data_IF_213430520298
#
_entry.id   IF_213430520298
#
_cell.length_a   1.000
_cell.length_b   1.000
_cell.length_c   1.000
_cell.angle_alpha   90.00
_cell.angle_beta   90.00
_cell.angle_gamma   90.00
#
_symmetry.space_group_name_H-M   'P 1'
#
loop_
_entity.id
_entity.type
_entity.pdbx_description
1 polymer ?
#
# COMPACT_ATOMS: atom_id res chain seq x y z
N UNK A 1 -39.67 -43.83 1.48
CA UNK A 1 -38.74 -42.96 0.47
C UNK A 1 -39.03 -40.99 0.77
N UNK A 2 -40.19 -40.69 0.83
CA UNK A 2 -40.03 -39.13 1.23
C UNK A 2 -39.70 -38.75 2.18
N UNK A 3 -39.40 -39.48 2.85
CA UNK A 3 -39.05 -39.03 4.68
C UNK A 3 -37.59 -39.19 5.03
N UNK A 4 -36.94 -40.24 3.85
CA UNK A 4 -35.09 -39.98 3.74
C UNK A 4 -34.92 -38.82 3.05
N UNK A 5 -35.62 -38.66 1.33
CA UNK A 5 -35.14 -37.64 1.09
C UNK A 5 -35.46 -36.08 1.81
N UNK A 6 -36.57 -36.21 2.62
CA UNK A 6 -36.24 -34.99 3.25
C UNK A 6 -35.00 -34.84 4.57
N UNK A 7 -34.92 -35.74 5.12
CA UNK A 7 -33.35 -35.86 5.60
C UNK A 7 -32.31 -35.57 5.24
N UNK A 8 -32.37 -36.28 3.81
CA UNK A 8 -31.06 -35.72 3.12
C UNK A 8 -31.08 -33.94 2.31
N UNK A 9 -31.98 -33.42 2.21
CA UNK A 9 -32.16 -32.37 1.78
C UNK A 9 -31.89 -31.52 2.89
N UNK A 10 -32.67 -31.63 4.31
CA UNK A 10 -32.24 -31.07 5.61
C UNK A 10 -30.15 -30.92 6.08
N UNK A 11 -30.00 -32.06 5.88
CA UNK A 11 -28.63 -32.36 6.09
C UNK A 11 -27.86 -31.93 4.91
N UNK A 12 -28.05 -31.88 3.67
CA UNK A 12 -27.04 -30.60 2.57
C UNK A 12 -27.11 -29.49 3.13
N UNK A 13 -28.78 -28.76 3.63
CA UNK A 13 -29.05 -27.18 3.75
C UNK A 13 -27.79 -27.17 4.92
N UNK A 14 -28.10 -28.29 5.86
CA UNK A 14 -27.15 -27.38 7.21
C UNK A 14 -26.01 -27.67 7.22
N UNK A 15 -25.49 -28.71 6.14
CA UNK A 15 -23.92 -28.74 6.00
C UNK A 15 -23.57 -27.25 5.12
N UNK A 16 -24.14 -26.86 3.90
CA UNK A 16 -23.90 -25.59 3.57
C UNK A 16 -24.07 -24.42 4.55
N UNK A 17 -25.14 -24.39 4.96
CA UNK A 17 -25.25 -23.49 6.40
C UNK A 17 -24.11 -23.32 7.27
N UNK A 18 -23.49 -24.13 7.71
CA UNK A 18 -22.46 -24.43 8.71
C UNK A 18 -20.66 -23.92 8.29
N UNK A 19 -20.71 -24.24 6.51
CA UNK A 19 -19.39 -23.30 5.76
C UNK A 19 -19.91 -22.53 5.15
N UNK A 20 -21.24 -21.80 5.31
CA UNK A 20 -21.29 -20.50 4.89
C UNK A 20 -20.94 -19.51 6.00
N UNK A 21 -21.66 -20.18 7.66
CA UNK A 21 -21.07 -19.57 8.73
C UNK A 21 -19.62 -19.32 9.11
N UNK A 22 -19.03 -20.02 8.23
CA UNK A 22 -17.48 -19.83 8.53
C UNK A 22 -17.07 -20.73 9.22
N UNK A 23 -17.98 -22.28 9.89
CA UNK A 23 -16.88 -23.08 10.09
C UNK A 23 -16.33 -23.38 9.60
N UNK A 24 -16.14 -23.37 8.53
CA UNK A 24 -14.67 -24.57 7.65
C UNK A 24 -13.70 -23.81 7.14
N UNK A 25 -13.21 -22.86 8.51
CA UNK A 25 -12.31 -22.38 8.78
C UNK A 25 -11.85 -20.78 8.41
N UNK A 26 -11.39 -20.30 9.26
CA UNK A 26 -10.98 -18.64 9.61
C UNK A 26 -10.82 -17.91 7.83
N UNK A 27 -11.79 -17.12 7.20
CA UNK A 27 -10.62 -16.24 5.82
C UNK A 27 -9.66 -15.80 6.93
N UNK A 28 -8.54 -15.92 5.64
CA UNK A 28 -7.09 -15.18 6.20
C UNK A 28 -7.68 -13.73 6.42
N UNK A 29 -6.85 -13.33 7.16
CA UNK A 29 -7.12 -11.49 7.94
C UNK A 29 -7.08 -10.59 6.08
N UNK A 30 -7.94 -9.87 6.40
CA UNK A 30 -8.09 -8.98 4.97
C UNK A 30 -6.69 -8.33 5.04
N UNK A 31 -5.78 -8.30 3.67
CA UNK A 31 -4.96 -7.82 3.55
C UNK A 31 -5.61 -5.70 3.35
N UNK A 32 -4.93 -5.41 4.30
CA UNK A 32 -5.16 -4.20 4.08
C UNK A 32 -5.31 -3.55 2.43
N UNK A 33 -6.30 -2.50 2.51
CA UNK A 33 -6.55 -2.24 1.23
C UNK A 33 -5.48 -1.07 1.03
N UNK A 34 -4.70 -0.81 1.35
CA UNK A 34 -3.83 0.00 1.14
C UNK A 34 -2.40 -0.55 0.68
N UNK A 35 -2.26 -0.05 -0.46
CA UNK A 35 -0.82 -0.68 -0.76
C UNK A 35 0.93 -0.09 0.00
N UNK A 36 1.52 -1.63 0.78
CA UNK A 36 2.87 -1.21 1.41
C UNK A 36 3.32 -0.53 0.56
N UNK A 37 3.49 -0.10 -0.55
CA UNK A 37 4.52 0.76 -1.53
C UNK A 37 3.98 2.42 -1.63
N UNK A 38 2.77 2.14 -0.76
CA UNK A 38 1.91 3.88 -0.68
C UNK A 38 2.40 4.81 1.06
N UNK A 39 4.22 4.13 1.23
CA UNK A 39 4.94 4.90 2.56
C UNK A 39 5.72 4.87 1.90
N UNK A 40 6.19 6.13 1.95
CA UNK A 40 8.38 6.27 2.10
C UNK A 40 8.75 5.53 3.04
N UNK A 41 10.27 5.18 2.96
CA UNK A 41 11.01 4.39 3.65
C UNK A 41 11.19 5.66 4.91
N UNK A 42 11.36 5.36 6.03
CA UNK A 42 11.58 5.83 7.41
C UNK A 42 13.38 6.39 7.08
N UNK A 43 13.59 7.69 7.19
CA UNK A 43 14.87 8.11 6.30
C UNK A 43 14.88 9.65 5.01
N UNK A 44 16.12 9.63 4.61
CA UNK A 44 16.03 10.50 3.42
C UNK A 44 15.77 9.90 2.76
N UNK A 45 14.54 11.06 1.83
CA UNK A 45 13.54 10.81 0.84
C UNK A 45 14.59 11.25 -0.66
N UNK A 46 15.32 9.77 -1.17
CA UNK A 46 15.67 10.38 -2.62
C UNK A 46 14.40 10.32 -3.59
N UNK A 47 15.18 10.53 -5.02
CA UNK A 47 14.14 10.48 -6.36
C UNK A 47 13.45 9.13 -6.52
N UNK A 48 14.33 8.12 -6.34
CA UNK A 48 13.74 6.73 -6.42
C UNK A 48 13.12 6.11 -5.23
N UNK A 49 12.96 6.98 -4.18
CA UNK A 49 11.99 6.81 -3.38
C UNK A 49 10.62 7.41 -3.32
N UNK A 50 10.49 8.51 -4.11
CA UNK A 50 9.32 8.78 -4.69
C UNK A 50 8.95 8.21 -5.92
N UNK A 51 9.70 7.47 -6.86
CA UNK A 51 9.65 7.07 -8.17
C UNK A 51 8.78 5.72 -8.01
N UNK A 52 9.22 5.05 -6.97
CA UNK A 52 8.98 3.48 -6.42
C UNK A 52 7.06 4.03 -5.61
N UNK A 53 7.20 4.91 -5.01
CA UNK A 53 5.47 5.72 -4.28
C UNK A 53 4.14 4.92 -4.98
N UNK A 54 3.61 4.44 -4.51
CA UNK A 54 1.75 3.59 -5.19
C UNK A 54 1.01 3.77 -4.42
N UNK A 55 0.48 5.04 -4.25
CA UNK A 55 -0.45 5.55 -3.24
C UNK A 55 -1.92 4.57 -4.40
N UNK A 56 -2.70 3.95 -2.82
CA UNK A 56 -4.32 3.10 -3.32
C UNK A 56 -5.18 4.11 -4.04
N UNK A 57 -5.60 3.95 -4.56
CA UNK A 57 -7.00 4.64 -5.13
C UNK A 57 -8.22 4.63 -4.09
N UNK A 58 -8.89 5.68 -3.66
CA UNK A 58 -9.75 5.81 -2.75
C UNK A 58 -11.50 5.95 -3.48
N UNK A 59 -12.56 5.87 -2.94
CA UNK A 59 -13.54 6.57 -3.76
C UNK A 59 -13.88 8.24 -3.86
N UNK A 60 -12.83 9.09 -3.30
CA UNK A 60 -12.55 10.15 -3.32
C UNK A 60 -10.86 10.13 -3.61
N UNK A 61 -10.23 11.00 -4.19
CA UNK A 61 -8.64 11.37 -4.07
C UNK A 61 -8.42 12.34 -5.00
N UNK A 62 -7.23 13.23 -5.39
CA UNK A 62 -6.98 14.25 -5.83
C UNK A 62 -6.73 13.40 -7.20
N UNK A 63 -6.69 14.42 -8.60
CA UNK A 63 -6.23 13.41 -9.29
C UNK A 63 -4.82 13.09 -9.77
N UNK A 64 -4.27 11.96 -10.36
CA UNK A 64 -3.17 11.65 -10.18
C UNK A 64 -2.37 12.44 -10.89
N UNK A 65 -2.43 13.04 -12.13
CA UNK A 65 -2.03 13.99 -12.96
C UNK A 65 -1.13 14.99 -12.23
N UNK A 66 -2.45 15.44 -11.75
CA UNK A 66 -1.96 16.68 -10.71
C UNK A 66 -0.93 16.24 -9.37
N UNK A 67 -1.01 15.22 -9.31
CA UNK A 67 0.04 14.87 -8.02
C UNK A 67 0.73 14.05 -8.38
N UNK A 68 0.99 13.77 -9.07
CA UNK A 68 2.60 13.48 -10.08
C UNK A 68 3.40 13.99 -10.50
N UNK A 69 2.80 15.19 -11.27
CA UNK A 69 3.36 16.48 -12.03
C UNK A 69 4.03 17.70 -10.40
N UNK A 70 3.39 17.45 -9.41
CA UNK A 70 3.71 17.95 -8.29
C UNK A 70 4.63 17.37 -7.41
N UNK A 71 5.02 15.68 -7.44
CA UNK A 71 5.81 15.05 -7.03
C UNK A 71 7.12 14.97 -8.07
N UNK A 72 6.80 15.11 -9.30
CA UNK A 72 8.22 15.47 -10.09
C UNK A 72 8.68 16.36 -10.25
N UNK A 73 8.22 17.60 -9.97
CA UNK A 73 8.52 18.85 -9.37
C UNK A 73 9.23 18.81 -7.82
N UNK A 74 9.11 17.84 -7.37
CA UNK A 74 9.24 18.27 -5.96
C UNK A 74 10.68 17.13 -6.04
N UNK A 75 10.76 16.10 -6.31
CA UNK A 75 11.97 15.59 -7.11
C UNK A 75 12.85 15.99 -7.32
N UNK A 76 12.78 16.81 -8.23
CA UNK A 76 13.60 17.46 -8.76
C UNK A 76 14.20 18.60 -7.98
N UNK A 77 14.05 18.81 -7.28
CA UNK A 77 14.03 20.24 -5.94
C UNK A 77 14.95 19.03 -4.94
N UNK A 78 14.15 18.13 -4.61
CA UNK A 78 15.23 17.56 -3.27
C UNK A 78 16.68 17.33 -4.07
N UNK A 79 16.48 16.57 -5.33
CA UNK A 79 17.85 16.60 -5.83
C UNK A 79 18.84 17.46 -6.10
N UNK A 80 18.38 18.52 -6.53
CA UNK A 80 19.26 19.83 -6.52
C UNK A 80 19.37 21.03 -5.03
N UNK A 81 18.51 20.09 -3.82
CA UNK A 81 19.03 20.19 -2.37
C UNK A 81 19.96 19.94 -2.45
N UNK A 82 20.13 18.48 -2.36
CA UNK A 82 20.53 16.95 -1.87
C UNK A 82 22.15 17.56 -2.20
N UNK A 83 22.67 17.97 -3.72
CA UNK A 83 23.66 18.58 -4.41
C UNK A 83 24.22 19.47 -3.46
N UNK A 84 23.56 20.44 -3.39
CA UNK A 84 23.93 21.55 -2.54
C UNK A 84 24.13 21.43 -1.08
N UNK A 85 24.16 20.88 -0.57
CA UNK A 85 24.07 20.13 0.99
C UNK A 85 25.46 19.15 0.70
N UNK A 86 25.84 18.93 -0.22
CA UNK A 86 26.75 18.04 -0.31
C UNK A 86 28.12 18.61 -0.60
N UNK A 87 27.82 19.87 -1.04
CA UNK A 87 29.04 21.03 -1.64
C UNK A 87 28.89 21.49 -0.74
N UNK A 88 28.10 21.83 0.19
CA UNK A 88 28.37 22.85 1.24
C UNK A 88 29.52 21.62 2.52
N UNK A 89 29.12 21.05 2.54
CA UNK A 89 29.55 19.82 3.70
C UNK A 89 30.95 19.07 3.28
N UNK A 90 31.28 19.10 1.82
CA UNK A 90 32.67 19.55 1.55
C UNK A 90 33.52 20.65 1.97
N UNK A 91 32.97 21.73 1.32
CA UNK A 91 33.06 23.25 2.02
C UNK A 91 33.35 22.78 3.03
N UNK A 92 33.07 22.75 4.28
CA UNK A 92 32.78 22.51 5.93
C UNK A 92 34.64 21.93 6.33
N UNK A 93 34.10 20.61 5.67
CA UNK A 93 35.13 19.69 5.82
C UNK A 93 36.96 20.29 4.93
N UNK A 94 36.69 21.04 4.47
CA UNK A 94 38.05 21.62 3.79
C UNK A 94 38.41 22.54 4.67
N UNK A 95 37.58 23.14 5.25
CA UNK A 95 37.69 24.47 6.45
C UNK A 95 38.70 24.05 7.54
N UNK A 96 38.26 23.51 7.36
CA UNK A 96 38.03 22.34 9.34
C UNK A 96 39.69 21.75 9.12
N UNK A 97 40.24 21.17 8.31
CA UNK A 97 41.81 20.74 8.01
C UNK A 97 42.72 21.81 7.50
#
# INVERSE_FOLDING_TARGET
MPLLMLLLLLAVVGAIAVVAAGYGGSLAPAVPDRSPRGRLPAGTVDRAAIDGLRFSVGLRGYRMDEVDDVLDRLATELEARDALIAELEQQRTSREV
#
